data_IF_037290966893
#
_entry.id   IF_037290966893
#
_cell.length_a   1.000
_cell.length_b   1.000
_cell.length_c   1.000
_cell.angle_alpha   90.00
_cell.angle_beta   90.00
_cell.angle_gamma   90.00
#
_symmetry.space_group_name_H-M   'P 1'
#
loop_
_entity.id
_entity.type
_entity.pdbx_description
1 polymer ?
#
# COMPACT_ATOMS: atom_id res chain seq x y z
N UNK A 1 3.23 -11.47 -36.67
CA UNK A 1 2.35 -10.45 -36.55
C UNK A 1 0.88 -10.70 -36.87
N UNK A 2 0.22 -10.58 -35.58
CA UNK A 2 -1.57 -11.65 -35.06
C UNK A 2 -2.40 -10.41 -36.49
N UNK A 3 -3.05 -10.76 -37.27
CA UNK A 3 -4.00 -10.03 -38.02
C UNK A 3 -5.05 -10.21 -37.40
N UNK A 4 -5.66 -9.20 -36.76
CA UNK A 4 -7.49 -9.61 -36.78
C UNK A 4 -8.02 -9.19 -37.48
N UNK A 5 -8.92 -10.51 -37.62
CA UNK A 5 -10.09 -10.81 -38.52
C UNK A 5 -10.73 -9.33 -38.77
N UNK A 6 -10.54 -8.85 -39.68
CA UNK A 6 -11.73 -7.62 -40.80
C UNK A 6 -13.06 -8.63 -40.77
N UNK A 7 -13.50 -7.55 -39.72
CA UNK A 7 -15.03 -8.04 -39.39
C UNK A 7 -15.86 -7.99 -40.91
N UNK A 8 -16.56 -9.01 -41.22
CA UNK A 8 -16.89 -9.04 -42.34
C UNK A 8 -18.36 -7.93 -42.64
N UNK A 9 -18.58 -7.33 -43.91
CA UNK A 9 -19.36 -6.14 -43.73
C UNK A 9 -20.37 -6.63 -43.49
N UNK A 10 -21.67 -6.11 -43.19
CA UNK A 10 -23.25 -6.37 -42.96
C UNK A 10 -23.75 -6.14 -44.00
N UNK A 11 -24.72 -7.39 -44.07
CA UNK A 11 -25.77 -6.95 -45.55
C UNK A 11 -26.28 -6.31 -45.00
N UNK A 12 -27.02 -5.45 -46.20
CA UNK A 12 -27.76 -4.10 -46.37
C UNK A 12 -28.86 -4.51 -45.51
N UNK A 13 -29.62 -5.78 -45.52
CA UNK A 13 -30.62 -6.43 -44.65
C UNK A 13 -30.35 -6.48 -43.26
N UNK A 14 -28.99 -6.98 -42.48
CA UNK A 14 -28.51 -6.44 -41.50
C UNK A 14 -28.40 -5.48 -40.47
N UNK A 15 -28.07 -4.23 -41.80
CA UNK A 15 -27.45 -2.71 -41.38
C UNK A 15 -28.83 -2.28 -40.90
N UNK A 16 -29.99 -2.56 -41.93
CA UNK A 16 -31.15 -2.05 -41.75
C UNK A 16 -31.89 -2.13 -40.29
N UNK A 17 -31.78 -3.28 -40.13
CA UNK A 17 -32.70 -4.02 -38.86
C UNK A 17 -31.70 -3.37 -37.57
N UNK A 18 -30.31 -3.11 -38.28
CA UNK A 18 -29.69 -2.47 -36.49
C UNK A 18 -29.96 -1.09 -36.47
N UNK A 19 -29.83 -0.85 -37.39
CA UNK A 19 -30.41 1.06 -37.66
C UNK A 19 -31.56 0.97 -36.95
N UNK A 20 -33.05 0.00 -37.47
CA UNK A 20 -34.50 0.17 -36.80
C UNK A 20 -34.04 -0.45 -34.99
N UNK A 21 -33.21 -1.15 -34.96
CA UNK A 21 -33.08 -1.43 -32.96
C UNK A 21 -32.41 -0.12 -32.45
N UNK A 22 -31.30 0.46 -33.49
CA UNK A 22 -30.91 1.99 -32.72
C UNK A 22 -32.08 2.85 -32.79
N UNK A 23 -33.17 3.05 -33.42
CA UNK A 23 -34.27 3.89 -33.55
C UNK A 23 -35.07 3.51 -32.37
N UNK A 24 -35.16 2.16 -32.33
CA UNK A 24 -36.13 1.96 -30.59
C UNK A 24 -35.70 2.20 -29.72
N UNK A 25 -34.66 1.79 -29.55
CA UNK A 25 -33.91 1.89 -28.27
C UNK A 25 -33.49 3.92 -28.08
N UNK A 26 -33.57 4.45 -29.24
CA UNK A 26 -33.42 6.07 -28.79
C UNK A 26 -34.79 6.46 -28.37
N UNK A 27 -35.64 6.26 -29.20
CA UNK A 27 -37.14 6.39 -28.51
C UNK A 27 -37.07 6.01 -27.42
N UNK A 28 -37.38 4.75 -26.74
CA UNK A 28 -36.97 4.26 -25.49
C UNK A 28 -36.35 5.21 -24.33
N UNK A 29 -35.27 5.20 -24.75
CA UNK A 29 -33.98 6.29 -23.92
C UNK A 29 -35.13 7.90 -23.68
N UNK A 30 -35.71 7.96 -24.66
CA UNK A 30 -36.50 9.93 -25.01
C UNK A 30 -37.83 9.67 -23.88
N UNK A 31 -38.84 8.48 -24.10
CA UNK A 31 -39.73 8.20 -23.09
C UNK A 31 -39.52 8.00 -21.22
N UNK A 32 -38.27 6.76 -21.14
CA UNK A 32 -37.39 7.08 -19.96
C UNK A 32 -37.53 8.29 -19.30
N UNK A 33 -36.71 9.13 -20.31
CA UNK A 33 -36.11 10.38 -19.94
C UNK A 33 -37.33 11.22 -19.65
N UNK A 34 -38.40 11.63 -19.93
CA UNK A 34 -39.43 12.16 -19.81
C UNK A 34 -40.33 11.98 -18.28
N UNK A 35 -39.90 10.93 -17.72
CA UNK A 35 -40.20 10.30 -16.47
C UNK A 35 -39.56 9.99 -15.43
N UNK A 36 -38.41 11.42 -15.93
CA UNK A 36 -37.34 11.30 -14.55
C UNK A 36 -37.35 12.63 -13.99
N UNK A 37 -37.81 12.44 -12.32
CA UNK A 37 -37.85 13.88 -11.49
C UNK A 37 -36.68 14.29 -11.44
N UNK A 38 -36.43 15.46 -10.80
CA UNK A 38 -35.42 16.45 -10.92
C UNK A 38 -34.23 15.90 -10.35
N UNK A 39 -34.56 14.87 -8.99
CA UNK A 39 -33.59 14.65 -8.57
C UNK A 39 -32.32 13.72 -9.39
N UNK A 40 -33.24 12.69 -10.14
CA UNK A 40 -32.90 11.87 -11.23
C UNK A 40 -31.86 12.79 -12.29
N UNK A 41 -32.07 13.67 -12.85
CA UNK A 41 -31.66 14.41 -13.47
C UNK A 41 -30.22 14.92 -13.12
N UNK A 42 -30.10 15.40 -11.84
CA UNK A 42 -29.14 16.16 -11.06
C UNK A 42 -27.95 14.70 -10.90
N UNK A 43 -28.28 13.83 -10.61
CA UNK A 43 -27.61 12.45 -10.14
C UNK A 43 -27.39 12.06 -11.17
N UNK A 44 -28.08 12.21 -12.74
CA UNK A 44 -27.23 11.65 -14.34
C UNK A 44 -26.56 13.34 -14.81
N UNK A 45 -26.73 14.26 -14.62
CA UNK A 45 -25.80 15.16 -14.96
C UNK A 45 -24.24 15.18 -14.00
N UNK A 46 -24.26 14.79 -13.10
CA UNK A 46 -22.83 14.49 -12.38
C UNK A 46 -22.44 13.22 -13.00
N UNK A 47 -23.11 12.23 -12.99
CA UNK A 47 -22.64 11.03 -13.66
C UNK A 47 -22.02 11.65 -14.68
N UNK A 48 -22.33 11.99 -15.91
CA UNK A 48 -22.28 12.72 -17.13
C UNK A 48 -20.83 13.62 -16.69
N UNK A 49 -20.47 14.54 -15.98
CA UNK A 49 -19.77 15.20 -15.73
C UNK A 49 -18.66 14.41 -15.49
N UNK A 50 -18.54 13.56 -14.45
CA UNK A 50 -17.71 12.29 -13.95
C UNK A 50 -17.36 11.75 -15.07
N UNK A 51 -17.86 11.37 -15.80
CA UNK A 51 -17.26 10.36 -17.13
C UNK A 51 -16.76 11.28 -17.98
N UNK A 52 -17.10 12.87 -18.50
CA UNK A 52 -16.20 13.56 -19.00
C UNK A 52 -14.75 13.81 -18.86
N UNK A 53 -14.79 14.15 -17.30
CA UNK A 53 -13.54 14.35 -16.55
C UNK A 53 -12.84 13.65 -16.77
N UNK A 54 -13.17 11.85 -16.16
CA UNK A 54 -12.38 10.73 -16.60
C UNK A 54 -12.10 10.90 -17.84
N UNK A 55 -12.58 10.75 -18.83
CA UNK A 55 -12.24 10.87 -20.52
C UNK A 55 -10.92 11.92 -20.79
N UNK A 56 -11.21 13.21 -20.24
CA UNK A 56 -9.82 14.22 -20.43
C UNK A 56 -8.75 14.08 -20.07
N UNK A 57 -8.63 13.49 -19.12
CA UNK A 57 -8.05 12.91 -18.04
C UNK A 57 -7.23 11.85 -18.95
N UNK A 58 -7.79 10.90 -19.26
CA UNK A 58 -7.34 9.46 -19.99
C UNK A 58 -6.76 10.39 -21.11
N UNK A 59 -7.09 11.29 -22.73
CA UNK A 59 -6.28 11.74 -23.24
C UNK A 59 -5.48 12.38 -23.02
N UNK A 60 -5.40 13.33 -22.00
CA UNK A 60 -4.11 14.06 -21.25
C UNK A 60 -3.19 13.31 -21.37
N UNK A 61 -3.37 11.87 -20.27
CA UNK A 61 -2.46 11.41 -19.92
C UNK A 61 -1.63 10.81 -21.62
N UNK A 62 -2.50 9.95 -22.30
CA UNK A 62 -2.39 10.00 -23.39
C UNK A 62 -1.45 10.84 -24.16
N UNK A 63 -1.93 12.24 -24.25
CA UNK A 63 -0.94 13.33 -24.99
C UNK A 63 0.43 13.23 -24.28
N UNK A 64 0.12 12.98 -23.15
CA UNK A 64 1.28 13.27 -22.51
C UNK A 64 2.22 12.16 -22.59
N UNK A 65 2.34 10.94 -22.80
CA UNK A 65 3.02 9.91 -22.78
C UNK A 65 3.68 9.85 -24.20
N UNK A 66 2.95 10.74 -25.34
CA UNK A 66 3.29 10.91 -26.72
C UNK A 66 3.88 12.12 -27.07
N UNK A 67 4.03 12.94 -25.82
CA UNK A 67 5.43 14.10 -25.68
C UNK A 67 6.13 14.06 -25.12
N UNK A 68 6.66 12.87 -24.33
CA UNK A 68 7.56 11.94 -23.88
C UNK A 68 8.63 11.14 -24.64
N UNK A 69 8.64 11.17 -25.85
CA UNK A 69 9.55 10.11 -26.39
C UNK A 69 9.53 11.52 -27.80
N UNK A 70 10.54 12.19 -28.34
CA UNK A 70 11.34 12.43 -29.33
C UNK A 70 11.65 10.66 -30.14
N UNK A 71 11.64 10.51 -30.78
CA UNK A 71 12.37 9.94 -31.90
C UNK A 71 13.71 10.05 -32.16
N UNK A 72 14.96 9.53 -31.68
CA UNK A 72 16.21 10.27 -32.48
C UNK A 72 15.81 8.79 -33.90
N UNK A 73 15.96 9.97 -34.71
CA UNK A 73 16.58 9.26 -36.47
C UNK A 73 17.86 10.46 -36.49
N UNK A 74 18.62 10.02 -36.83
CA UNK A 74 19.82 10.67 -37.44
C UNK A 74 19.91 11.44 -38.50
N UNK A 75 20.57 12.35 -39.17
CA UNK A 75 21.89 12.67 -39.97
C UNK A 75 22.63 13.87 -39.74
N UNK A 76 23.88 13.85 -39.87
CA UNK A 76 24.90 14.41 -39.61
C UNK A 76 24.67 15.20 -40.91
N UNK A 77 25.52 16.70 -40.43
CA UNK A 77 26.01 17.57 -41.38
C UNK A 77 26.21 18.63 -40.53
N UNK A 78 27.35 19.77 -41.07
CA UNK A 78 28.14 20.53 -40.50
C UNK A 78 27.60 21.70 -41.45
N UNK A 79 26.41 22.89 -40.21
CA UNK A 79 26.76 24.41 -41.03
C UNK A 79 26.60 25.03 -40.07
N UNK A 80 27.47 26.06 -39.90
CA UNK A 80 27.60 27.24 -38.87
C UNK A 80 26.85 28.49 -39.93
N UNK A 81 26.00 29.03 -39.44
CA UNK A 81 26.26 30.50 -40.09
C UNK A 81 25.76 31.65 -38.41
N UNK A 82 27.35 32.04 -38.70
CA UNK A 82 26.91 34.01 -38.83
C UNK A 82 25.95 34.73 -37.46
N UNK A 83 25.63 34.63 -36.37
CA UNK A 83 25.35 36.02 -35.62
C UNK A 83 24.96 37.03 -36.78
N UNK A 84 23.59 37.33 -36.71
CA UNK A 84 23.04 39.08 -37.13
C UNK A 84 23.66 39.61 -35.98
N UNK A 85 24.38 40.89 -36.53
CA UNK A 85 24.46 42.32 -35.55
C UNK A 85 23.31 42.81 -35.48
N UNK A 86 22.50 43.01 -34.83
CA UNK A 86 21.12 43.76 -33.80
C UNK A 86 21.74 44.47 -33.35
N UNK A 87 21.98 46.18 -33.86
CA UNK A 87 22.05 47.50 -33.05
C UNK A 87 20.67 47.10 -32.40
N UNK A 88 20.84 47.38 -30.80
CA UNK A 88 19.59 47.40 -30.19
C UNK A 88 19.74 48.80 -29.77
N UNK A 89 18.75 49.84 -30.79
CA UNK A 89 18.40 51.37 -30.02
C UNK A 89 18.20 51.02 -28.60
N UNK A 90 18.31 51.11 -27.38
CA UNK A 90 18.19 51.11 -26.18
C UNK A 90 16.76 52.38 -25.97
N UNK A 91 15.99 51.45 -26.00
CA UNK A 91 14.61 52.50 -25.22
C UNK A 91 15.37 53.52 -23.98
N UNK A 92 15.15 54.91 -24.12
CA UNK A 92 15.42 55.55 -22.70
C UNK A 92 14.96 54.84 -21.60
N UNK A 93 15.75 54.78 -20.07
CA UNK A 93 14.60 54.76 -19.30
C UNK A 93 13.21 54.91 -19.00
N UNK A 94 13.11 55.81 -19.54
CA UNK A 94 11.81 56.60 -19.50
C UNK A 94 10.55 56.02 -19.95
N UNK A 95 11.04 55.41 -21.49
CA UNK A 95 9.94 54.77 -22.21
C UNK A 95 10.37 53.17 -21.78
N UNK A 96 11.16 52.70 -21.24
CA UNK A 96 10.92 51.48 -20.68
C UNK A 96 10.30 51.21 -19.58
N UNK A 97 9.43 52.26 -18.48
CA UNK A 97 8.85 52.41 -17.48
C UNK A 97 7.49 53.06 -18.01
N UNK A 98 7.48 53.20 -18.78
CA UNK A 98 6.00 53.73 -19.91
C UNK A 98 5.71 52.29 -20.15
N UNK A 99 6.39 51.28 -21.58
CA UNK A 99 5.91 50.03 -21.54
C UNK A 99 5.71 49.45 -20.04
N UNK A 100 6.14 49.37 -19.36
CA UNK A 100 6.12 48.59 -18.07
C UNK A 100 5.22 49.08 -17.19
N UNK A 101 4.60 49.98 -16.87
CA UNK A 101 3.14 50.66 -16.54
C UNK A 101 1.88 50.24 -17.65
N UNK A 102 2.25 50.12 -18.86
CA UNK A 102 1.12 49.70 -20.08
C UNK A 102 1.50 48.24 -19.66
N UNK A 103 1.98 47.54 -19.65
CA UNK A 103 2.20 45.86 -19.54
C UNK A 103 1.67 45.08 -18.67
N UNK A 104 1.89 46.36 -17.02
CA UNK A 104 1.21 45.78 -16.03
C UNK A 104 -0.60 46.45 -15.99
N UNK A 105 -0.74 46.97 -16.47
CA UNK A 105 -2.41 47.40 -16.58
C UNK A 105 -2.71 46.67 -17.45
N UNK A 106 -2.27 46.09 -18.69
CA UNK A 106 -2.86 44.65 -19.56
C UNK A 106 -2.77 43.42 -18.21
N UNK A 107 -1.91 43.20 -17.77
CA UNK A 107 -1.74 41.81 -17.06
C UNK A 107 -2.67 42.16 -15.97
N UNK A 108 -2.93 43.18 -15.30
CA UNK A 108 -4.49 43.11 -14.40
C UNK A 108 -5.49 43.32 -15.06
N UNK A 109 -5.71 43.67 -16.06
CA UNK A 109 -7.25 43.34 -16.80
C UNK A 109 -7.36 42.13 -17.09
N UNK A 110 -6.64 40.88 -17.34
CA UNK A 110 -6.93 39.72 -17.59
C UNK A 110 -6.67 38.64 -16.46
N UNK A 111 -7.71 38.43 -15.50
CA UNK A 111 -7.88 37.33 -14.97
C UNK A 111 -7.77 35.80 -15.29
N UNK A 112 -6.72 35.06 -16.11
CA UNK A 112 -6.05 33.87 -16.72
C UNK A 112 -5.21 33.41 -15.53
N UNK A 113 -5.60 32.49 -15.79
CA UNK A 113 -4.03 31.25 -15.01
C UNK A 113 -2.78 31.45 -15.65
N UNK A 114 -2.66 31.83 -16.53
CA UNK A 114 -1.41 32.03 -17.36
C UNK A 114 -0.90 33.48 -16.57
N UNK A 115 -1.54 34.55 -16.39
CA UNK A 115 -0.98 35.56 -15.95
C UNK A 115 0.01 35.64 -14.91
N UNK A 116 -0.78 34.60 -13.61
CA UNK A 116 -0.12 34.26 -12.65
C UNK A 116 1.14 33.82 -12.81
N UNK A 117 1.75 32.45 -13.94
CA UNK A 117 2.48 32.10 -13.91
C UNK A 117 3.88 32.91 -14.71
N UNK A 118 3.18 33.98 -15.56
CA UNK A 118 4.38 35.19 -15.63
C UNK A 118 4.13 36.15 -14.88
N UNK A 119 3.90 36.26 -13.84
CA UNK A 119 3.73 36.75 -12.87
C UNK A 119 5.09 36.80 -12.11
N UNK A 120 4.83 34.84 -11.91
CA UNK A 120 5.87 34.17 -11.03
C UNK A 120 7.30 34.11 -12.00
N UNK A 121 7.38 34.32 -13.19
CA UNK A 121 8.55 34.08 -13.80
C UNK A 121 9.22 35.50 -13.87
N UNK A 122 8.29 36.91 -13.46
CA UNK A 122 8.86 37.80 -13.94
C UNK A 122 9.47 38.26 -12.25
N UNK A 123 8.69 37.82 -11.45
CA UNK A 123 9.37 38.24 -10.06
C UNK A 123 10.44 37.89 -9.93
N UNK A 124 10.82 35.84 -9.86
CA UNK A 124 11.99 35.27 -10.02
C UNK A 124 12.78 36.12 -10.57
N UNK A 125 12.77 36.52 -11.69
CA UNK A 125 14.07 37.23 -12.72
C UNK A 125 14.43 38.52 -12.08
N UNK A 126 14.35 39.53 -11.11
CA UNK A 126 14.54 40.68 -10.33
C UNK A 126 14.54 41.04 -8.74
N UNK A 127 14.89 39.63 -8.42
CA UNK A 127 15.57 39.54 -7.31
C UNK A 127 16.56 38.70 -7.57
N UNK A 128 17.63 39.22 -6.60
CA UNK A 128 18.91 38.61 -6.24
C UNK A 128 19.27 38.14 -5.35
N UNK A 129 18.03 38.49 -4.25
CA UNK A 129 18.15 37.95 -2.05
C UNK A 129 17.80 36.47 -2.73
N UNK A 130 18.83 35.73 -3.08
CA UNK A 130 18.20 34.01 -3.05
C UNK A 130 19.14 33.52 -1.87
N UNK A 131 18.19 34.32 -0.70
CA UNK A 131 19.03 33.51 0.23
C UNK A 131 18.04 32.68 1.23
N UNK A 132 16.08 33.09 0.93
CA UNK A 132 15.18 32.60 1.51
C UNK A 132 14.35 31.37 0.66
N UNK A 133 14.50 31.87 -0.63
CA UNK A 133 14.34 30.81 -1.45
C UNK A 133 14.91 29.47 -1.61
N UNK A 134 16.40 29.61 -1.80
CA UNK A 134 17.07 28.81 -1.57
C UNK A 134 16.83 27.72 -0.18
N UNK A 135 16.61 28.26 0.87
CA UNK A 135 16.58 27.49 1.96
C UNK A 135 15.19 26.87 1.68
N UNK A 136 14.26 27.59 1.45
CA UNK A 136 12.91 26.61 1.12
C UNK A 136 13.00 25.32 0.10
N UNK A 137 13.56 25.82 -0.70
CA UNK A 137 13.87 24.62 -1.49
C UNK A 137 14.89 23.39 -1.27
N UNK A 138 15.70 23.72 -0.54
CA UNK A 138 16.66 22.32 0.37
C UNK A 138 15.61 22.16 1.54
N UNK A 139 14.86 22.77 2.02
CA UNK A 139 13.99 22.63 3.11
C UNK A 139 12.80 21.55 2.34
N UNK A 140 12.04 21.89 1.36
CA UNK A 140 11.55 20.86 0.41
C UNK A 140 12.02 19.81 -0.30
N UNK A 141 13.27 19.98 -0.51
CA UNK A 141 13.80 18.84 -1.13
C UNK A 141 14.17 17.61 -0.09
N UNK A 142 14.67 18.03 0.94
CA UNK A 142 14.64 16.85 2.53
C UNK A 142 13.73 16.95 2.61
N UNK A 143 12.18 17.84 2.95
CA UNK A 143 11.14 17.12 2.76
C UNK A 143 10.35 15.94 2.53
N UNK A 144 10.70 15.97 1.07
CA UNK A 144 10.61 15.51 -0.20
C UNK A 144 11.18 13.88 -0.38
N UNK A 145 12.49 13.77 0.13
CA UNK A 145 13.52 12.92 0.41
C UNK A 145 13.46 12.03 1.90
N UNK A 146 12.55 12.74 2.96
CA UNK A 146 12.08 11.96 4.03
C UNK A 146 10.80 11.53 3.87
N UNK A 147 10.07 12.08 2.98
CA UNK A 147 8.67 11.39 2.76
C UNK A 147 8.94 10.48 1.94
N UNK A 148 9.99 10.15 0.93
CA UNK A 148 10.04 8.72 -0.03
C UNK A 148 10.66 7.73 0.67
N UNK A 149 11.70 7.98 1.83
CA UNK A 149 12.14 6.88 2.81
C UNK A 149 10.61 6.52 3.62
N UNK A 150 10.52 7.58 4.04
CA UNK A 150 8.60 7.21 4.89
C UNK A 150 7.76 6.20 4.26
N UNK A 151 7.76 6.58 2.43
CA UNK A 151 7.00 5.63 1.96
C UNK A 151 7.64 3.48 1.80
N UNK A 152 9.04 4.13 1.08
CA UNK A 152 9.76 2.79 1.27
C UNK A 152 9.62 2.07 2.75
N UNK A 153 9.88 2.87 3.60
CA UNK A 153 9.67 2.37 5.20
C UNK A 153 8.30 1.41 5.29
N UNK A 154 7.40 2.24 4.60
CA UNK A 154 5.98 1.22 4.92
C UNK A 154 5.64 0.10 3.89
N UNK A 155 6.03 0.51 2.44
CA UNK A 155 6.25 -1.38 1.57
C UNK A 155 7.21 -2.20 2.00
N UNK A 156 8.07 -1.66 2.41
CA UNK A 156 9.08 -2.65 3.11
C UNK A 156 8.48 -3.38 5.06
N UNK A 157 7.14 -2.80 5.14
CA UNK A 157 6.96 -3.14 6.70
C UNK A 157 5.41 -3.58 6.29
N UNK A 158 5.19 -3.81 5.09
CA UNK A 158 3.74 -4.46 4.43
C UNK A 158 3.83 -5.45 3.96
N UNK A 159 2.71 -6.65 4.25
CA UNK A 159 2.67 -7.91 4.25
C UNK A 159 1.71 -7.94 2.49
N UNK A 160 1.53 -9.06 1.96
CA UNK A 160 1.21 -9.38 1.01
C UNK A 160 -0.42 -9.54 1.11
N UNK A 161 -1.32 -9.39 0.12
CA UNK A 161 -2.82 -9.97 1.19
C UNK A 161 -2.99 -11.20 -0.14
N UNK A 162 -3.24 -12.17 0.11
CA UNK A 162 -3.39 -13.64 -0.63
C UNK A 162 -4.56 -13.16 -1.67
N UNK A 163 -4.77 -13.42 -2.74
CA UNK A 163 -5.80 -13.70 -3.96
C UNK A 163 -6.33 -12.72 -4.62
N UNK A 164 -6.58 -13.09 -5.54
CA UNK A 164 -6.56 -12.37 -7.36
C UNK A 164 -7.62 -11.27 -7.04
N UNK A 165 -8.12 -10.95 -6.69
CA UNK A 165 -9.18 -9.76 -5.75
C UNK A 165 -8.67 -8.56 -5.59
N UNK A 166 -7.29 -8.72 -5.07
CA UNK A 166 -6.39 -8.04 -4.06
C UNK A 166 -5.86 -7.14 -5.05
N UNK A 167 -5.19 -7.29 -6.57
CA UNK A 167 -5.02 -6.65 -7.45
C UNK A 167 -5.96 -5.78 -8.19
N UNK A 168 -5.57 -4.55 -8.07
CA UNK A 168 -6.41 -3.42 -8.33
C UNK A 168 -6.21 -3.68 -10.26
N UNK A 169 -7.39 -3.86 -10.52
CA UNK A 169 -7.39 -3.71 -12.07
C UNK A 169 -7.12 -3.06 -13.21
N UNK A 170 -6.69 -1.59 -12.54
CA UNK A 170 -6.42 -0.64 -13.09
C UNK A 170 -4.77 -0.02 -13.27
N UNK A 171 -4.26 -0.63 -11.93
CA UNK A 171 -2.44 -0.48 -11.31
C UNK A 171 -1.88 -1.56 -11.65
N UNK A 172 -2.85 -2.18 -11.91
CA UNK A 172 -2.36 -4.14 -11.48
C UNK A 172 -1.02 -4.20 -10.19
N UNK A 173 -1.32 -3.21 -9.79
CA UNK A 173 -0.52 -3.19 -8.23
C UNK A 173 -1.23 -4.29 -7.22
N UNK A 174 -0.58 -5.17 -6.56
CA UNK A 174 -1.37 -5.96 -5.39
C UNK A 174 -1.57 -4.93 -3.91
N UNK A 175 -2.58 -5.11 -3.37
CA UNK A 175 -2.44 -4.60 -2.30
C UNK A 175 -2.13 -5.47 -0.91
N UNK A 176 -1.09 -4.54 -0.33
CA UNK A 176 -0.24 -4.88 0.82
C UNK A 176 -1.30 -4.41 2.10
N UNK A 177 -0.68 -4.92 3.30
CA UNK A 177 -1.14 -4.89 4.48
C UNK A 177 -0.06 -4.49 5.63
N UNK A 178 -0.53 -3.25 6.14
CA UNK A 178 0.37 -3.03 7.50
C UNK A 178 -0.17 -4.38 8.51
N UNK A 179 0.62 -5.32 9.11
CA UNK A 179 0.96 -5.75 10.03
C UNK A 179 0.50 -5.20 11.59
N UNK A 180 1.49 -3.95 11.26
CA UNK A 180 1.58 -3.38 12.70
C UNK A 180 0.84 -2.13 12.69
N UNK A 181 0.38 -1.41 14.06
CA UNK A 181 -0.59 -0.12 13.62
C UNK A 181 0.51 0.88 13.36
N UNK A 182 0.14 1.86 12.35
CA UNK A 182 0.86 2.80 12.06
C UNK A 182 1.71 3.43 13.17
N UNK A 183 0.56 3.87 14.53
CA UNK A 183 1.82 4.65 15.14
C UNK A 183 2.96 4.05 15.62
N UNK A 184 2.82 2.59 15.84
CA UNK A 184 4.02 1.75 16.12
C UNK A 184 5.15 2.19 14.86
N UNK A 185 4.64 1.48 13.42
CA UNK A 185 5.36 2.09 12.44
C UNK A 185 5.90 3.52 12.49
N UNK A 186 5.48 4.74 12.69
CA UNK A 186 6.02 5.83 12.97
C UNK A 186 7.35 6.06 14.59
N UNK A 187 7.04 5.03 15.34
CA UNK A 187 7.91 5.10 16.35
C UNK A 187 9.19 4.63 15.88
N UNK A 188 9.40 3.16 14.97
CA UNK A 188 10.16 2.51 14.66
C UNK A 188 10.77 3.20 13.44
N UNK A 189 9.94 4.21 12.63
CA UNK A 189 10.60 5.06 11.43
C UNK A 189 11.74 5.92 11.80
N UNK A 190 11.09 6.69 13.02
CA UNK A 190 12.00 7.87 13.43
C UNK A 190 13.41 7.63 14.79
N UNK A 191 13.03 6.17 15.36
CA UNK A 191 13.98 5.52 15.98
C UNK A 191 15.56 5.13 14.73
N UNK A 192 14.92 4.21 14.01
CA UNK A 192 15.99 4.01 12.15
C UNK A 192 16.13 5.82 12.01
N UNK A 193 15.72 6.50 12.35
CA UNK A 193 15.71 7.76 11.02
C UNK A 193 15.92 9.22 12.01
N UNK A 194 17.49 8.95 12.95
CA UNK A 194 17.38 9.91 14.11
C UNK A 194 17.03 11.24 13.56
N UNK A 195 17.57 11.68 12.56
CA UNK A 195 17.17 13.09 12.22
C UNK A 195 15.75 13.83 10.85
N UNK A 196 15.25 12.48 10.86
CA UNK A 196 13.79 13.03 10.16
C UNK A 196 12.83 13.54 10.81
N UNK A 197 12.31 14.42 11.00
CA UNK A 197 11.01 15.10 11.03
C UNK A 197 9.73 14.92 9.94
N UNK A 198 8.78 13.72 10.41
CA UNK A 198 8.07 13.28 10.34
C UNK A 198 6.35 13.41 10.92
N UNK A 199 6.01 14.08 10.93
CA UNK A 199 4.33 13.71 11.95
C UNK A 199 3.59 12.66 11.63
N UNK A 200 2.71 11.77 12.26
CA UNK A 200 2.42 10.48 12.13
C UNK A 200 0.76 10.91 11.11
N UNK A 201 0.70 12.09 11.10
CA UNK A 201 -0.55 13.05 10.27
C UNK A 201 -0.08 12.70 8.88
N UNK A 202 1.08 13.47 8.80
CA UNK A 202 1.95 13.22 7.60
C UNK A 202 2.49 12.05 7.10
N UNK A 203 2.44 10.83 7.91
CA UNK A 203 2.87 9.64 7.56
C UNK A 203 1.36 9.38 6.90
N UNK A 204 0.52 8.99 7.60
CA UNK A 204 -1.17 8.68 6.82
C UNK A 204 -1.15 9.35 6.05
N UNK A 205 -0.80 10.80 5.51
CA UNK A 205 -1.31 11.40 4.01
C UNK A 205 0.00 10.77 3.25
N UNK A 206 1.12 10.40 3.09
CA UNK A 206 1.72 9.92 2.43
C UNK A 206 1.59 8.54 1.85
N UNK A 207 1.36 7.75 2.72
CA UNK A 207 0.62 6.06 2.66
C UNK A 207 0.28 6.03 1.35
N UNK A 208 0.67 4.92 0.74
CA UNK A 208 0.58 4.30 -0.79
C UNK A 208 -0.72 3.85 -0.93
N UNK A 209 -2.04 4.16 -1.28
CA UNK A 209 -3.52 4.00 -1.41
C UNK A 209 -3.63 2.24 -1.79
N UNK A 210 -2.53 1.13 -2.23
CA UNK A 210 -2.73 -0.17 -1.69
C UNK A 210 -2.10 -0.57 -0.82
N UNK A 211 -1.87 0.30 0.16
CA UNK A 211 -1.25 -0.15 1.38
C UNK A 211 -2.31 0.14 2.61
N UNK A 212 -2.86 -0.98 2.88
CA UNK A 212 -4.64 -0.92 3.65
C UNK A 212 -3.86 -0.88 5.11
N UNK A 213 -4.60 -0.31 6.08
CA UNK A 213 -4.33 -0.87 7.45
C UNK A 213 -5.03 -2.20 7.72
N UNK A 214 -4.49 -2.60 8.70
CA UNK A 214 -4.84 -3.97 9.42
C UNK A 214 -6.49 -3.85 9.65
N UNK A 215 -6.67 -2.63 10.62
CA UNK A 215 -8.48 -2.49 10.33
C UNK A 215 -9.48 -2.95 9.51
N UNK A 216 -8.92 -2.66 7.80
CA UNK A 216 -9.30 -3.11 6.86
C UNK A 216 -10.07 -4.51 6.25
N UNK A 217 -8.95 -5.32 6.86
CA UNK A 217 -9.08 -6.88 6.86
C UNK A 217 -10.45 -7.58 7.40
N UNK A 218 -11.18 -7.82 6.97
CA UNK A 218 -12.42 -9.05 7.35
C UNK A 218 -12.08 -10.27 7.68
N UNK A 219 -10.70 -10.80 6.99
CA UNK A 219 -10.72 -12.00 7.29
C UNK A 219 -9.14 -12.20 7.17
N UNK A 220 -8.64 -13.14 8.36
CA UNK A 220 -7.07 -13.13 8.56
C UNK A 220 -7.12 -14.97 8.76
N UNK A 221 -6.09 -15.32 7.80
CA UNK A 221 -6.10 -16.76 7.17
C UNK A 221 -4.61 -16.81 7.35
N UNK A 222 -4.47 -18.46 7.31
CA UNK A 222 -2.92 -18.70 7.71
C UNK A 222 -1.95 -17.74 8.77
N UNK A 223 -2.67 -17.86 9.64
CA UNK A 223 -1.69 -17.30 10.78
C UNK A 223 -1.21 -18.53 11.49
N UNK A 224 0.40 -17.94 11.85
CA UNK A 224 0.77 -18.76 12.84
C UNK A 224 0.47 -18.91 14.29
N UNK A 225 0.20 -20.31 14.46
CA UNK A 225 -0.18 -21.04 16.26
C UNK A 225 0.19 -20.43 17.24
N UNK A 226 1.47 -20.25 16.94
CA UNK A 226 2.09 -19.52 18.30
C UNK A 226 1.79 -18.13 18.76
N UNK A 227 2.33 -17.55 17.42
CA UNK A 227 1.52 -15.75 17.37
C UNK A 227 0.16 -15.81 17.85
N UNK A 228 -0.71 -16.88 16.90
CA UNK A 228 -1.94 -16.62 17.49
C UNK A 228 -2.45 -16.71 19.07
N UNK A 229 -1.61 -18.03 19.37
CA UNK A 229 -2.33 -18.28 20.63
C UNK A 229 -1.85 -16.74 21.85
N UNK A 230 -0.56 -16.11 21.70
CA UNK A 230 0.26 -15.68 22.15
C UNK A 230 -0.86 -14.12 22.70
N UNK A 231 -1.36 -13.56 20.99
CA UNK A 231 -2.55 -12.62 20.98
C UNK A 231 -3.45 -12.89 21.63
N UNK A 232 -3.97 -14.14 20.96
CA UNK A 232 -5.81 -14.43 21.62
C UNK A 232 -5.45 -14.61 23.67
N UNK A 233 -4.27 -14.84 24.19
CA UNK A 233 -4.30 -14.56 25.79
C UNK A 233 -3.76 -13.21 25.77
N UNK A 234 -3.19 -12.47 25.33
CA UNK A 234 -2.89 -10.88 25.61
C UNK A 234 -3.50 -10.10 25.66
N UNK A 235 -4.93 -10.44 24.41
CA UNK A 235 -6.28 -9.80 24.29
C UNK A 235 -7.21 -10.39 25.74
N UNK A 236 -6.98 -11.41 26.27
CA UNK A 236 -8.08 -11.38 27.04
C UNK A 236 -7.36 -10.72 28.61
N UNK A 237 -6.09 -10.87 28.57
CA UNK A 237 -5.08 -10.49 29.95
C UNK A 237 -5.00 -8.55 29.93
N UNK A 238 -5.33 -8.12 28.62
CA UNK A 238 -5.31 -6.82 28.52
C UNK A 238 -6.51 -6.07 28.65
N UNK A 239 -7.84 -6.87 29.10
CA UNK A 239 -8.62 -6.06 29.86
C UNK A 239 -8.77 -5.80 31.08
N UNK A 240 -7.74 -6.79 32.14
CA UNK A 240 -7.32 -6.79 33.41
C UNK A 240 -6.35 -5.96 33.91
N UNK A 241 -5.30 -5.53 33.05
CA UNK A 241 -4.14 -4.43 32.93
C UNK A 241 -4.36 -3.15 33.05
N UNK A 242 -3.59 -2.60 33.61
CA UNK A 242 -4.28 -1.13 33.89
C UNK A 242 -3.49 -0.54 33.03
N UNK A 243 -1.92 -1.12 32.63
CA UNK A 243 -1.22 -0.77 31.33
C UNK A 243 -1.95 -1.82 30.10
N UNK A 244 -2.63 -1.81 29.47
CA UNK A 244 -2.55 -2.27 28.43
C UNK A 244 -1.34 -3.13 27.45
N UNK A 245 -0.63 -4.05 26.95
CA UNK A 245 0.20 -4.22 25.61
C UNK A 245 -0.04 -4.22 24.85
N UNK A 246 0.67 -3.26 24.03
CA UNK A 246 0.42 -3.29 22.48
C UNK A 246 0.90 -4.03 21.46
N UNK A 247 0.37 -5.56 21.57
CA UNK A 247 1.10 -6.89 21.14
C UNK A 247 2.18 -7.34 21.01
N UNK A 248 1.86 -8.39 20.81
CA UNK A 248 2.84 -9.94 21.42
C UNK A 248 4.37 -9.51 21.07
N UNK A 249 4.48 -8.68 20.15
CA UNK A 249 6.33 -8.24 20.05
C UNK A 249 7.16 -7.68 20.86
N UNK A 250 6.01 -6.97 21.59
CA UNK A 250 6.29 -5.61 22.87
C UNK A 250 6.48 -6.53 23.93
N UNK A 251 5.54 -7.16 24.14
CA UNK A 251 5.76 -8.40 25.18
C UNK A 251 7.28 -9.61 25.00
N UNK A 252 7.16 -9.64 24.14
CA UNK A 252 9.05 -10.57 23.80
C UNK A 252 10.12 -9.58 23.79
N UNK A 253 9.89 -8.11 23.42
CA UNK A 253 11.12 -7.52 23.34
C UNK A 253 11.09 -6.63 24.95
N UNK A 254 10.27 -7.28 25.89
CA UNK A 254 9.96 -6.80 27.26
C UNK A 254 11.14 -7.87 28.07
N UNK A 255 11.07 -9.23 27.11
CA UNK A 255 11.76 -10.23 28.07
C UNK A 255 13.34 -10.56 27.66
N UNK A 256 13.42 -9.66 26.86
CA UNK A 256 14.83 -9.39 26.35
C UNK A 256 16.12 -7.95 26.26
N UNK A 257 17.54 -8.60 26.95
CA UNK A 257 18.21 -7.12 26.90
C UNK A 257 17.55 -6.09 25.79
N UNK A 258 17.90 -4.69 25.95
CA UNK A 258 17.82 -3.84 24.96
C UNK A 258 18.58 -3.74 23.80
N UNK A 259 18.40 -3.72 22.78
CA UNK A 259 18.91 -4.14 21.24
C UNK A 259 19.06 -5.14 20.67
N UNK A 260 19.31 -5.29 19.72
CA UNK A 260 19.48 -6.67 19.12
C UNK A 260 19.62 -8.08 20.13
N UNK A 261 18.60 -8.99 19.63
CA UNK A 261 18.46 -9.84 20.50
C UNK A 261 19.81 -10.90 20.04
N UNK A 262 20.85 -11.09 21.29
CA UNK A 262 21.86 -12.32 21.30
C UNK A 262 21.58 -13.16 21.49
N UNK A 263 21.90 -14.17 21.25
CA UNK A 263 21.77 -15.63 21.14
C UNK A 263 21.59 -16.26 22.56
N UNK A 264 22.21 -15.74 23.54
CA UNK A 264 22.28 -16.11 24.93
C UNK A 264 20.78 -15.68 25.76
N UNK A 265 20.39 -14.68 25.05
CA UNK A 265 18.88 -13.74 25.68
C UNK A 265 17.43 -14.78 24.77
N UNK A 266 18.04 -15.34 23.77
CA UNK A 266 16.56 -15.97 23.00
C UNK A 266 17.30 -17.89 23.63
N UNK A 267 18.36 -17.94 24.17
CA UNK A 267 18.82 -19.24 24.58
C UNK A 267 17.74 -19.26 26.51
N UNK A 268 17.52 -17.95 26.59
CA UNK A 268 17.43 -18.03 28.37
C UNK A 268 18.14 -18.31 28.76
N UNK A 269 19.62 -17.83 28.65
CA UNK A 269 20.36 -18.47 29.61
C UNK A 269 21.38 -16.76 29.73
N UNK A 270 20.57 -15.61 29.53
CA UNK A 270 21.06 -14.37 30.32
C UNK A 270 20.78 -14.25 31.33
N UNK A 271 21.29 -14.08 32.43
CA UNK A 271 20.85 -13.30 33.83
C UNK A 271 20.33 -11.86 33.86
N UNK A 272 20.66 -11.43 32.64
CA UNK A 272 19.79 -9.89 32.74
C UNK A 272 18.39 -9.57 32.16
N UNK A 273 18.18 -10.90 31.57
CA UNK A 273 16.51 -10.59 30.68
C UNK A 273 15.74 -11.71 31.08
N UNK A 274 14.69 -11.96 30.82
CA UNK A 274 13.67 -13.37 30.81
C UNK A 274 12.17 -12.68 31.19
N UNK A 275 11.17 -14.00 31.23
CA UNK A 275 9.84 -13.70 30.70
C UNK A 275 9.60 -12.94 32.41
N UNK A 276 10.51 -13.36 33.44
CA UNK A 276 10.08 -12.43 34.86
C UNK A 276 9.49 -10.84 34.16
N UNK A 277 10.98 -10.94 33.42
CA UNK A 277 10.90 -8.90 33.19
C UNK A 277 9.17 -8.66 32.26
N UNK A 278 9.04 -8.88 31.58
CA UNK A 278 7.80 -9.26 30.51
C UNK A 278 6.36 -9.65 31.80
N UNK A 279 6.61 -10.39 32.77
CA UNK A 279 5.96 -10.29 33.87
C UNK A 279 5.46 -9.42 34.78
N UNK A 280 6.35 -8.58 34.85
CA UNK A 280 6.46 -7.55 35.84
C UNK A 280 5.66 -6.29 35.06
N UNK A 281 5.85 -6.12 34.16
CA UNK A 281 5.43 -5.06 32.97
C UNK A 281 3.25 -5.52 33.02
N UNK A 282 2.75 -6.57 33.33
CA UNK A 282 1.63 -6.80 33.19
C UNK A 282 0.73 -6.89 34.50
N UNK A 283 0.49 -5.25 35.41
CA UNK A 283 -0.09 -5.02 36.52
C UNK A 283 -1.69 -5.08 35.99
N UNK A 284 -1.72 -5.91 36.95
CA UNK A 284 -3.06 -6.12 37.56
C UNK A 284 -3.63 -4.74 37.59
N UNK A 285 -5.29 -4.47 37.25
CA UNK A 285 -5.88 -3.23 38.07
C UNK A 285 -6.49 -3.82 39.70
N UNK A 286 -6.25 -2.69 40.65
CA UNK A 286 -6.46 -3.18 41.57
C UNK A 286 -8.39 -3.99 41.82
N UNK A 287 -8.81 -3.78 41.31
CA UNK A 287 -10.60 -4.32 41.03
C UNK A 287 -10.26 -5.67 40.70
N UNK A 288 -8.89 -6.11 39.73
CA UNK A 288 -9.06 -7.36 39.53
C UNK A 288 -7.84 -8.15 40.14
N UNK A 289 -7.20 -7.64 41.26
CA UNK A 289 -6.66 -7.96 42.27
C UNK A 289 -7.57 -9.51 42.90
N UNK A 290 -7.39 -10.34 42.50
CA UNK A 290 -7.99 -11.70 43.66
C UNK A 290 -8.36 -12.81 42.63
N UNK A 291 -9.38 -13.97 42.84
CA UNK A 291 -9.51 -15.48 42.43
C UNK A 291 -10.74 -14.94 40.85
N UNK A 292 -10.32 -13.31 40.04
CA UNK A 292 -11.67 -13.12 39.42
C UNK A 292 -11.14 -14.11 38.26
N UNK A 293 -12.31 -14.75 37.42
CA UNK A 293 -12.17 -15.95 36.54
C UNK A 293 -12.36 -14.91 35.74
N UNK A 294 -11.47 -15.43 34.41
CA UNK A 294 -11.31 -14.70 32.91
C UNK A 294 -11.49 -16.09 32.00
N UNK A 295 -11.99 -15.86 30.72
CA UNK A 295 -12.10 -16.82 29.77
C UNK A 295 -10.46 -16.40 28.76
N UNK A 296 -10.32 -17.23 28.05
CA UNK A 296 -9.13 -17.25 27.30
C UNK A 296 -9.47 -18.31 26.07
N UNK A 297 -9.15 -18.11 25.14
CA UNK A 297 -8.51 -18.74 24.00
C UNK A 297 -7.63 -19.48 23.35
N UNK A 298 -7.40 -20.60 23.01
CA UNK A 298 -5.88 -21.31 22.45
C UNK A 298 -6.85 -21.81 21.71
N UNK A 299 -5.79 -22.67 20.13
CA UNK A 299 -5.64 -22.85 19.42
C UNK A 299 -5.03 -24.31 19.80
N UNK A 300 -5.87 -25.41 19.74
CA UNK A 300 -5.24 -26.65 20.51
C UNK A 300 -4.90 -28.06 19.59
N UNK A 301 -4.73 -29.04 20.21
CA UNK A 301 -4.97 -30.53 19.28
C UNK A 301 -5.98 -30.50 19.64
N UNK A 302 -7.11 -31.32 19.63
CA UNK A 302 -8.24 -31.75 20.12
C UNK A 302 -8.61 -33.41 19.19
N UNK A 303 -8.34 -34.23 20.16
CA UNK A 303 -8.94 -35.81 19.88
C UNK A 303 -10.07 -35.93 19.53
N UNK A 304 -10.51 -36.43 18.50
CA UNK A 304 -12.01 -36.97 17.76
C UNK A 304 -12.21 -38.05 17.42
N UNK A 305 -13.37 -38.59 17.40
CA UNK A 305 -13.59 -39.99 16.85
C UNK A 305 -12.81 -39.90 15.59
N UNK A 306 -12.76 -39.19 14.80
CA UNK A 306 -12.22 -39.13 12.97
C UNK A 306 -10.92 -38.81 13.26
N UNK A 307 -9.51 -39.12 14.58
CA UNK A 307 -8.68 -38.26 14.68
C UNK A 307 -8.24 -36.91 15.73
N UNK A 308 -7.24 -36.49 15.20
CA UNK A 308 -6.61 -35.10 15.66
C UNK A 308 -7.00 -34.22 14.90
N UNK A 309 -7.82 -33.03 15.59
CA UNK A 309 -7.81 -31.47 14.59
C UNK A 309 -7.14 -30.87 15.47
N UNK A 310 -7.14 -29.68 14.98
CA UNK A 310 -6.82 -27.75 15.65
C UNK A 310 -8.31 -27.93 15.82
N UNK A 311 -8.48 -27.32 17.02
CA UNK A 311 -9.47 -26.85 17.23
C UNK A 311 -9.33 -25.02 18.15
N UNK A 312 -9.83 -24.19 18.48
CA UNK A 312 -10.22 -23.14 18.88
C UNK A 312 -10.54 -23.07 20.19
N UNK A 313 -9.92 -23.68 21.56
CA UNK A 313 -10.63 -24.09 22.53
C UNK A 313 -10.55 -22.97 23.29
N UNK A 314 -11.76 -22.91 24.04
CA UNK A 314 -11.86 -21.83 25.63
C UNK A 314 -12.09 -21.98 26.73
N UNK A 315 -10.83 -21.60 27.58
CA UNK A 315 -10.69 -22.48 28.78
C UNK A 315 -11.10 -20.61 30.00
N UNK A 316 -11.20 -21.82 31.13
CA UNK A 316 -12.00 -20.33 31.84
C UNK A 316 -11.19 -21.20 33.78
N UNK A 317 -10.11 -19.21 33.55
CA UNK A 317 -9.60 -19.68 35.36
C UNK A 317 -9.29 -18.37 35.76
N UNK A 318 -8.22 -18.53 37.06
CA UNK A 318 -7.85 -17.31 37.26
C UNK A 318 -7.02 -16.67 36.15
N UNK A 319 -6.87 -15.20 36.63
CA UNK A 319 -5.99 -14.44 35.83
C UNK A 319 -4.76 -14.81 36.02
N UNK A 320 -4.04 -15.31 36.89
CA UNK A 320 -2.69 -15.93 37.22
C UNK A 320 -2.28 -16.84 36.27
N UNK A 321 -3.59 -17.75 36.15
CA UNK A 321 -3.27 -18.97 35.72
C UNK A 321 -3.15 -18.75 34.47
N UNK A 322 -3.58 -17.53 33.60
CA UNK A 322 -3.44 -16.95 32.38
C UNK A 322 -2.12 -16.85 32.08
N UNK A 323 -1.76 -15.91 33.15
CA UNK A 323 -0.64 -15.38 32.93
C UNK A 323 0.73 -16.31 33.11
N UNK A 324 0.51 -17.03 34.16
CA UNK A 324 1.41 -18.17 33.72
C UNK A 324 1.55 -19.01 32.70
N UNK A 325 0.65 -19.39 32.14
CA UNK A 325 0.51 -20.00 30.75
C UNK A 325 1.08 -18.83 29.24
N UNK A 326 1.13 -17.29 29.50
CA UNK A 326 1.57 -17.12 28.78
C UNK A 326 3.12 -16.22 28.90
N UNK A 327 3.44 -16.45 29.88
CA UNK A 327 4.74 -16.78 30.52
C UNK A 327 5.27 -17.98 29.97
N UNK A 328 4.83 -18.92 29.89
CA UNK A 328 5.46 -20.72 29.33
C UNK A 328 5.43 -20.22 28.21
N UNK A 329 4.48 -19.86 27.34
CA UNK A 329 4.50 -19.80 25.72
C UNK A 329 5.37 -18.73 25.42
N UNK A 330 5.36 -17.62 26.27
CA UNK A 330 7.10 -16.55 26.17
C UNK A 330 7.99 -17.23 25.88
N UNK A 331 8.56 -18.30 26.68
CA UNK A 331 9.98 -18.93 26.67
C UNK A 331 10.75 -18.67 25.18
N UNK A 332 10.11 -19.82 24.35
CA UNK A 332 10.40 -19.90 23.37
C UNK A 332 9.99 -18.92 22.32
N UNK A 333 8.92 -18.59 22.59
CA UNK A 333 8.77 -16.98 21.54
C UNK A 333 9.60 -16.05 21.14
N UNK A 334 10.51 -15.48 22.18
CA UNK A 334 11.34 -14.45 21.33
C UNK A 334 12.14 -15.11 20.47
N UNK A 335 12.52 -16.64 20.43
CA UNK A 335 13.39 -17.43 19.55
C UNK A 335 12.10 -17.45 18.37
N UNK A 336 11.48 -17.97 18.24
CA UNK A 336 10.86 -17.90 17.46
C UNK A 336 10.42 -16.53 16.28
N UNK A 337 10.17 -15.55 16.97
CA UNK A 337 10.69 -14.03 16.29
C UNK A 337 11.87 -13.45 15.88
N UNK A 338 12.48 -14.09 16.58
CA UNK A 338 14.18 -13.76 16.08
C UNK A 338 14.30 -14.79 14.99
N UNK A 339 14.09 -15.77 14.64
CA UNK A 339 14.34 -17.27 13.73
C UNK A 339 13.54 -16.48 12.36
N UNK A 340 12.20 -16.05 12.72
CA UNK A 340 11.07 -15.32 11.64
C UNK A 340 12.06 -14.43 11.22
N UNK A 341 12.24 -13.30 11.61
CA UNK A 341 12.82 -12.30 11.64
C UNK A 341 14.01 -12.37 10.63
N UNK A 342 15.07 -13.36 11.22
CA UNK A 342 16.56 -13.38 10.36
C UNK A 342 15.76 -13.93 9.17
N UNK A 343 15.27 -15.21 8.63
CA UNK A 343 14.81 -15.97 7.69
C UNK A 343 14.44 -14.90 6.54
N UNK A 344 13.74 -13.74 7.24
CA UNK A 344 13.03 -12.99 5.95
C UNK A 344 14.01 -12.28 5.58
N UNK A 345 14.61 -11.07 6.39
CA UNK A 345 15.75 -10.87 6.04
C UNK A 345 17.13 -11.54 5.11
N UNK A 346 17.64 -12.76 5.23
CA UNK A 346 18.39 -13.64 4.70
C UNK A 346 17.88 -13.48 3.36
N UNK A 347 16.54 -14.52 2.72
CA UNK A 347 15.62 -14.34 2.22
C UNK A 347 15.61 -13.27 1.00
N UNK A 348 15.28 -12.13 1.38
CA UNK A 348 15.14 -10.40 1.30
C UNK A 348 16.57 -10.24 0.39
N UNK A 349 17.77 -10.92 1.41
CA UNK A 349 19.53 -10.20 0.68
C UNK A 349 19.58 -11.24 -0.29
N UNK A 350 19.19 -12.52 -0.39
CA UNK A 350 19.65 -13.31 -1.44
C UNK A 350 18.66 -13.30 -2.61
N UNK A 351 17.19 -12.82 -2.75
CA UNK A 351 16.53 -12.61 -3.58
C UNK A 351 17.14 -11.28 -4.35
N UNK A 352 17.70 -10.44 -4.03
CA UNK A 352 18.06 -8.86 -4.38
C UNK A 352 19.78 -9.23 -5.11
N UNK A 353 20.08 -10.27 -4.50
CA UNK A 353 21.94 -10.57 -5.14
C UNK A 353 22.04 -11.72 -5.04
N UNK A 354 21.23 -12.53 -6.43
CA UNK A 354 21.17 -13.69 -6.65
C UNK A 354 21.87 -13.98 -7.48
N UNK A 355 23.03 -15.09 -7.08
CA UNK A 355 24.42 -14.96 -7.98
C UNK A 355 23.86 -16.48 -9.01
N UNK A 356 24.38 -15.69 -10.72
CA UNK A 356 23.82 -16.11 -11.53
C UNK A 356 23.83 -17.52 -12.26
N UNK A 357 24.60 -18.19 -11.48
CA UNK A 357 24.50 -19.99 -11.01
C UNK A 357 23.06 -20.19 -10.21
N UNK A 358 22.66 -19.70 -9.75
CA UNK A 358 21.82 -19.81 -8.26
C UNK A 358 20.18 -19.89 -8.97
N UNK A 359 19.39 -20.52 -8.14
CA UNK A 359 18.50 -20.36 -8.69
C UNK A 359 17.75 -20.53 -6.75
N UNK A 360 16.65 -19.70 -6.56
CA UNK A 360 16.07 -19.32 -5.39
C UNK A 360 14.76 -20.11 -5.28
N UNK A 361 14.58 -21.14 -4.45
CA UNK A 361 13.18 -21.66 -4.79
C UNK A 361 12.24 -21.51 -3.66
N UNK A 362 11.24 -20.84 -3.55
CA UNK A 362 10.35 -20.44 -2.42
C UNK A 362 9.00 -21.63 -2.34
N UNK A 363 8.96 -22.72 -1.64
CA UNK A 363 7.85 -23.41 -1.48
C UNK A 363 6.81 -23.06 -0.20
N UNK A 364 5.25 -22.74 -1.07
CA UNK A 364 3.99 -22.39 0.13
C UNK A 364 3.82 -23.74 0.69
N UNK A 365 2.98 -23.38 1.57
CA UNK A 365 2.27 -24.86 2.18
C UNK A 365 1.11 -25.17 1.39
N UNK A 366 1.17 -26.55 0.77
CA UNK A 366 0.30 -27.55 -0.14
C UNK A 366 -1.24 -27.23 0.37
N UNK A 367 -1.99 -26.44 -0.92
CA UNK A 367 -2.95 -26.57 -0.64
C UNK A 367 -4.21 -27.42 -1.07
N UNK A 368 -5.47 -27.28 -0.45
CA UNK A 368 -6.25 -28.34 -1.69
C UNK A 368 -7.13 -27.03 -2.23
N UNK A 369 -6.93 -27.86 -3.65
CA UNK A 369 -7.92 -27.27 -4.76
C UNK A 369 -8.99 -28.13 -5.12
N UNK A 370 -10.34 -26.79 -4.90
CA UNK A 370 -11.43 -27.79 -5.27
C UNK A 370 -11.13 -27.61 -6.51
N UNK A 371 -11.97 -28.97 -7.44
CA UNK A 371 -11.54 -29.27 -9.12
C UNK A 371 -13.17 -28.78 -9.32
N UNK A 372 -13.42 -27.97 -9.78
CA UNK A 372 -14.99 -27.57 -10.15
C UNK A 372 -14.55 -27.34 -11.80
N UNK A 373 -16.01 -27.89 -12.36
CA UNK A 373 -16.23 -28.11 -13.50
C UNK A 373 -17.26 -26.71 -14.33
N UNK A 374 -16.92 -26.33 -15.32
CA UNK A 374 -17.59 -26.05 -16.04
C UNK A 374 -18.95 -26.66 -16.33
N UNK A 375 -20.36 -25.49 -16.19
CA UNK A 375 -21.70 -26.47 -16.92
C UNK A 375 -21.88 -27.74 -15.85
N UNK A 376 -21.49 -27.50 -14.55
CA UNK A 376 -21.66 -29.12 -13.99
C UNK A 376 -23.86 -29.06 -13.69
N UNK A 377 -23.83 -30.29 -13.70
CA UNK A 377 -25.43 -30.82 -13.26
C UNK A 377 -25.28 -30.41 -11.71
N UNK A 378 -26.78 -29.94 -11.06
CA UNK A 378 -27.03 -29.46 -9.33
C UNK A 378 -26.55 -30.75 -9.07
N UNK A 379 -26.56 -31.67 -9.58
CA UNK A 379 -26.39 -33.61 -8.63
C UNK A 379 -24.89 -33.68 -8.03
N UNK A 380 -23.87 -32.48 -8.25
CA UNK A 380 -22.30 -32.78 -8.40
C UNK A 380 -22.08 -31.71 -7.32
N UNK A 381 -22.99 -30.92 -6.85
CA UNK A 381 -22.86 -29.54 -5.87
C UNK A 381 -22.21 -30.38 -4.61
N UNK A 382 -22.52 -31.14 -4.09
CA UNK A 382 -21.96 -32.14 -2.97
C UNK A 382 -20.86 -32.79 -3.45
N UNK A 383 -20.73 -32.99 -4.46
CA UNK A 383 -19.45 -34.44 -4.57
C UNK A 383 -17.94 -33.24 -5.80
N UNK A 384 -16.92 -32.78 -4.87
CA UNK A 384 -15.80 -32.19 -5.62
C UNK A 384 -14.52 -33.13 -5.50
N UNK A 385 -14.24 -32.77 -6.27
CA UNK A 385 -12.53 -33.61 -6.27
C UNK A 385 -11.71 -32.66 -5.73
N UNK A 386 -11.03 -33.34 -4.92
CA UNK A 386 -9.99 -32.64 -4.65
C UNK A 386 -8.75 -32.67 -4.97
N UNK A 387 -7.87 -32.07 -5.22
CA UNK A 387 -6.35 -32.17 -5.52
C UNK A 387 -5.61 -31.73 -4.24
N UNK A 388 -4.31 -31.90 -4.26
CA UNK A 388 -3.18 -30.89 -3.51
C UNK A 388 -2.27 -30.21 -4.19
N UNK A 389 -2.69 -29.18 -4.68
CA UNK A 389 -1.16 -28.49 -5.09
C UNK A 389 -0.22 -27.46 -4.46
N UNK A 390 1.12 -28.02 -4.49
CA UNK A 390 2.03 -27.47 -4.16
C UNK A 390 2.40 -25.70 -4.79
N UNK A 391 2.44 -24.75 -4.45
CA UNK A 391 2.50 -23.54 -5.22
C UNK A 391 4.42 -23.48 -5.01
N UNK A 392 5.08 -23.50 -6.13
CA UNK A 392 6.90 -23.07 -5.92
C UNK A 392 6.66 -21.73 -7.31
N UNK A 393 7.53 -21.01 -6.23
CA UNK A 393 7.94 -20.16 -6.77
C UNK A 393 9.38 -19.66 -7.30
N UNK A 394 9.93 -19.56 -8.81
CA UNK A 394 11.47 -19.64 -8.60
C UNK A 394 12.17 -18.24 -8.58
N UNK A 395 13.37 -17.88 -8.39
CA UNK A 395 13.88 -16.46 -8.64
C UNK A 395 15.23 -16.96 -9.04
N UNK A 396 15.34 -16.78 -10.43
CA UNK A 396 16.52 -16.70 -11.19
C UNK A 396 16.83 -15.72 -12.13
N UNK A 397 18.54 -15.36 -11.93
CA UNK A 397 18.85 -14.44 -12.47
C UNK A 397 18.95 -14.56 -14.01
N UNK A 398 18.58 -13.94 -14.86
CA UNK A 398 18.44 -14.05 -16.50
C UNK A 398 19.66 -13.04 -16.56
N UNK A 399 20.57 -14.14 -17.46
CA UNK A 399 21.36 -13.07 -18.29
C UNK A 399 20.85 -12.72 -19.53
N UNK A 400 21.14 -11.35 -19.30
CA UNK A 400 20.93 -10.45 -20.25
C UNK A 400 21.55 -10.43 -21.82
#
# INVERSE_FOLDING_TARGET
MTVTPKSRPLTRQAAELQEEQRKKWREEKRTQRQLWTSQKWRRHREKCVRYNRKRREETRMLTAASQAHPEAAGDGESFTPKSPSCNVYSPSPTKLKIAYKSALHDAKRHRSKESLARRRLLTSLLNPELDADTKNLYQRKKASEVSCAAREFLEDSAAHVPGKQTISKRTGVQKKILPKRLKRLHKEFLQKNPGSQISLRTLYRIMPKHILSSKRLKFNQCLCEVCANIDLKLDALNRHLEDPVDGRDLLSEASLCAGEPQQSCLDRQCLNCGVAQARARCQLKTDSQGDALTKWRSWKIVDTPRGKRRELVTEEGLIERLLDKLMEELQPFSRHLANFRWQYQQFRTLKCNLPPTWALVVMDFAENFLCKYQNKVQSIYWFYNQVTVHPCVLHYACKD
#
